data_IF_899912643315
#
_entry.id   IF_899912643315
#
_cell.length_a   1.000
_cell.length_b   1.000
_cell.length_c   1.000
_cell.angle_alpha   90.00
_cell.angle_beta   90.00
_cell.angle_gamma   90.00
#
_symmetry.space_group_name_H-M   'P 1'
#
loop_
_entity.id
_entity.type
_entity.pdbx_description
1 polymer ?
#
# COMPACT_ATOMS: atom_id res chain seq x y z
N UNK A 1 21.97 10.50 -3.97
CA UNK A 1 23.35 9.64 -3.31
C UNK A 1 22.62 8.06 -3.88
N UNK A 2 23.00 6.93 -4.41
CA UNK A 2 21.91 5.49 -4.79
C UNK A 2 22.24 4.66 -3.23
N UNK A 3 21.38 4.57 -2.63
CA UNK A 3 21.69 3.77 -1.40
C UNK A 3 22.29 2.40 -2.03
N UNK A 4 23.26 1.89 -1.65
CA UNK A 4 23.66 0.43 -1.74
C UNK A 4 23.41 -0.10 -0.59
N UNK A 5 22.60 -1.38 -0.70
CA UNK A 5 22.04 -1.93 0.21
C UNK A 5 22.90 -3.19 0.71
N UNK A 6 23.29 -3.69 1.08
CA UNK A 6 24.88 -4.76 1.42
C UNK A 6 23.69 -6.09 0.96
N UNK A 7 25.02 -6.97 0.26
CA UNK A 7 24.87 -8.27 -0.15
C UNK A 7 24.27 -9.18 0.74
N UNK A 8 23.75 -8.93 2.07
CA UNK A 8 23.77 -9.77 3.26
C UNK A 8 22.16 -8.80 3.66
N UNK A 9 21.45 -7.91 3.25
CA UNK A 9 20.43 -7.53 3.34
C UNK A 9 19.26 -7.52 2.07
N UNK A 10 19.78 -7.95 1.00
CA UNK A 10 19.24 -8.81 -0.46
C UNK A 10 19.15 -9.95 -0.51
N UNK A 11 19.18 -10.96 0.51
CA UNK A 11 19.81 -12.17 0.53
C UNK A 11 17.95 -12.66 1.94
N UNK A 12 17.45 -11.97 2.37
CA UNK A 12 16.09 -12.08 2.59
C UNK A 12 15.14 -12.60 2.07
N UNK A 13 14.45 -13.83 1.80
CA UNK A 13 13.53 -14.02 0.92
C UNK A 13 12.23 -13.61 1.73
N UNK A 14 11.60 -12.72 0.78
CA UNK A 14 10.32 -12.36 1.70
C UNK A 14 9.19 -13.29 0.55
N UNK A 15 8.36 -13.55 1.62
CA UNK A 15 6.87 -14.60 1.50
C UNK A 15 5.29 -13.90 1.35
N UNK A 16 4.54 -14.53 0.73
CA UNK A 16 3.09 -13.77 0.39
C UNK A 16 2.92 -13.85 1.79
N UNK A 17 2.16 -12.58 2.10
CA UNK A 17 1.55 -12.29 3.52
C UNK A 17 2.10 -11.54 4.47
N UNK A 18 3.33 -11.40 4.11
CA UNK A 18 4.69 -10.47 5.13
C UNK A 18 4.54 -8.83 4.94
N UNK A 19 4.17 -8.37 5.71
CA UNK A 19 3.73 -7.10 5.70
C UNK A 19 5.67 -6.36 5.13
N UNK A 20 6.08 -5.19 4.67
CA UNK A 20 6.98 -4.56 4.41
C UNK A 20 7.09 -3.45 4.10
N UNK A 21 7.95 -3.18 4.70
CA UNK A 21 8.37 -0.95 4.20
C UNK A 21 9.57 -1.33 3.08
N UNK A 22 8.56 -0.54 2.01
CA UNK A 22 9.38 -0.62 1.00
C UNK A 22 9.64 1.36 0.50
N UNK A 23 10.10 1.38 -0.70
CA UNK A 23 10.20 2.59 -1.40
C UNK A 23 9.92 2.69 -2.63
N UNK A 24 8.16 3.41 -2.41
CA UNK A 24 7.58 3.78 -4.36
C UNK A 24 8.78 4.26 -5.29
N UNK A 25 8.15 4.10 -6.35
CA UNK A 25 8.87 4.49 -7.36
C UNK A 25 8.02 5.93 -8.48
N UNK A 26 7.19 6.14 -7.79
CA UNK A 26 6.80 7.89 -7.72
C UNK A 26 7.92 8.49 -7.35
N UNK A 27 7.36 9.89 -7.53
CA UNK A 27 8.63 10.83 -6.67
C UNK A 27 8.29 11.24 -5.54
N UNK A 28 7.82 10.62 -4.74
CA UNK A 28 7.75 10.69 -2.92
C UNK A 28 9.03 10.03 -2.49
N UNK A 29 9.83 10.67 -1.82
CA UNK A 29 10.83 10.29 -1.12
C UNK A 29 10.70 9.36 0.00
N UNK A 30 9.59 9.75 0.40
CA UNK A 30 8.33 8.58 1.47
C UNK A 30 8.82 7.13 1.79
N UNK A 31 9.08 6.02 2.37
CA UNK A 31 8.34 4.83 2.54
C UNK A 31 7.11 4.64 2.44
N UNK A 32 7.03 3.66 2.76
CA UNK A 32 5.07 2.96 2.55
C UNK A 32 5.37 1.68 3.19
N UNK A 33 4.47 1.43 4.17
CA UNK A 33 3.87 -0.06 4.31
C UNK A 33 2.61 -0.69 3.53
N UNK A 34 3.27 -2.10 3.23
CA UNK A 34 2.52 -2.73 2.32
C UNK A 34 2.55 -4.50 2.87
N UNK A 35 1.56 -5.42 2.03
CA UNK A 35 1.82 -6.31 2.02
C UNK A 35 2.08 -6.93 0.83
N UNK A 36 2.67 -8.08 0.88
CA UNK A 36 2.84 -8.87 -0.23
C UNK A 36 2.03 -9.90 -0.65
N UNK A 37 1.14 -9.39 -1.87
CA UNK A 37 -0.02 -10.79 -2.43
C UNK A 37 0.98 -11.47 -3.46
N UNK A 38 1.93 -11.51 -4.17
CA UNK A 38 2.44 -12.31 -4.86
C UNK A 38 3.58 -12.18 -5.51
N UNK A 39 4.62 -12.97 -5.71
CA UNK A 39 5.83 -13.05 -5.90
C UNK A 39 5.76 -13.86 -7.26
N UNK A 40 6.41 -12.80 -8.52
CA UNK A 40 6.40 -13.19 -9.79
C UNK A 40 8.49 -13.79 -9.98
N UNK A 41 8.12 -14.97 -10.68
CA UNK A 41 9.62 -15.59 -10.89
C UNK A 41 9.50 -15.93 -12.34
N UNK A 42 8.83 -14.87 -12.97
CA UNK A 42 8.58 -15.43 -14.41
C UNK A 42 7.58 -14.07 -15.15
N UNK A 43 8.30 -14.05 -16.18
CA UNK A 43 7.29 -12.89 -17.13
C UNK A 43 5.92 -12.57 -16.86
N UNK A 44 5.13 -11.53 -16.85
CA UNK A 44 3.72 -12.20 -16.42
C UNK A 44 3.35 -10.50 -16.84
N UNK A 45 2.20 -10.68 -17.87
CA UNK A 45 1.15 -9.72 -18.71
C UNK A 45 0.05 -9.43 -17.52
N UNK A 46 -0.30 -8.52 -16.92
CA UNK A 46 -1.18 -7.55 -16.15
C UNK A 46 -1.99 -6.99 -17.55
N UNK A 47 -3.37 -6.98 -17.10
CA UNK A 47 -3.88 -5.84 -17.90
C UNK A 47 -3.96 -4.65 -17.33
N UNK A 48 -3.51 -3.39 -18.40
CA UNK A 48 -3.33 -2.03 -17.34
C UNK A 48 -4.58 -1.24 -17.04
N UNK A 49 -4.23 -0.53 -16.41
CA UNK A 49 -5.46 0.14 -15.72
C UNK A 49 -5.59 1.74 -16.77
N UNK A 50 -4.18 1.34 -17.83
CA UNK A 50 -4.34 2.98 -18.55
C UNK A 50 -4.96 2.52 -19.54
N UNK A 51 -5.90 3.72 -20.10
CA UNK A 51 -7.45 3.61 -21.45
C UNK A 51 -6.07 3.69 -22.61
N UNK A 52 -5.12 3.56 -22.68
CA UNK A 52 -4.02 3.83 -23.65
C UNK A 52 -3.16 2.87 -23.97
N UNK A 53 -3.27 1.84 -23.17
CA UNK A 53 -1.86 0.63 -22.82
C UNK A 53 -2.85 -0.46 -22.12
N UNK A 54 -3.08 -1.40 -22.92
CA UNK A 54 -3.71 -2.52 -23.44
C UNK A 54 -3.36 -3.91 -21.82
N UNK A 55 -1.90 -3.67 -22.44
CA UNK A 55 -1.26 -4.60 -21.69
C UNK A 55 0.38 -3.92 -21.17
N UNK A 56 0.46 -4.19 -19.88
CA UNK A 56 1.49 -4.30 -19.05
C UNK A 56 2.70 -5.29 -19.06
N UNK A 57 3.81 -5.61 -20.08
CA UNK A 57 4.40 -6.69 -19.08
C UNK A 57 5.58 -6.43 -17.93
N UNK A 58 5.29 -6.70 -16.78
CA UNK A 58 6.52 -7.53 -16.04
C UNK A 58 7.37 -8.18 -16.21
N UNK A 59 8.74 -7.51 -16.48
CA UNK A 59 9.77 -8.98 -16.57
C UNK A 59 10.18 -9.31 -14.83
N UNK A 60 10.18 -10.63 -14.70
CA UNK A 60 10.60 -11.11 -13.79
C UNK A 60 11.23 -12.66 -13.90
N UNK A 61 12.08 -12.98 -13.17
CA UNK A 61 13.33 -14.30 -13.47
C UNK A 61 13.17 -14.86 -12.16
N UNK A 62 13.61 -16.38 -12.15
CA UNK A 62 13.60 -16.87 -10.71
C UNK A 62 15.21 -16.00 -9.91
N UNK A 63 15.78 -15.65 -10.75
CA UNK A 63 17.15 -14.58 -10.19
C UNK A 63 16.99 -13.55 -10.01
N UNK A 64 15.65 -12.47 -10.58
CA UNK A 64 14.83 -11.64 -10.06
C UNK A 64 14.19 -11.49 -9.85
N UNK A 65 13.50 -12.18 -9.38
CA UNK A 65 11.73 -12.08 -8.95
C UNK A 65 11.25 -10.43 -8.76
N UNK A 66 9.98 -10.74 -8.62
CA UNK A 66 9.22 -9.16 -8.79
C UNK A 66 8.33 -9.21 -7.77
N UNK A 67 8.11 -9.03 -6.48
CA UNK A 67 7.40 -8.37 -5.24
C UNK A 67 5.83 -7.73 -5.89
N UNK A 68 4.91 -8.51 -5.46
CA UNK A 68 4.03 -7.33 -5.77
C UNK A 68 3.54 -7.07 -4.16
N UNK A 69 3.39 -6.08 -4.19
CA UNK A 69 2.70 -5.39 -3.13
C UNK A 69 1.71 -4.21 -3.25
N UNK A 70 0.98 -4.67 -2.31
CA UNK A 70 -0.26 -3.84 -1.97
C UNK A 70 -0.07 -2.82 -0.96
N UNK A 71 -0.58 -1.76 -1.00
CA UNK A 71 -0.21 -0.21 -0.15
C UNK A 71 -1.19 -0.54 0.85
N UNK A 72 -1.07 -0.41 2.04
CA UNK A 72 -1.81 -0.65 2.66
C UNK A 72 -2.87 0.35 3.05
N UNK A 73 -1.83 2.01 2.74
CA UNK A 73 -2.80 3.00 2.61
C UNK A 73 -3.92 3.65 1.26
N UNK A 74 -3.44 2.94 0.19
CA UNK A 74 -4.25 3.42 -0.53
C UNK A 74 -4.70 1.74 -1.73
N UNK A 75 -4.88 0.90 -0.83
CA UNK A 75 -5.11 -0.58 -1.47
C UNK A 75 -4.55 -0.94 -2.61
N UNK A 76 -3.67 -0.46 -3.59
CA UNK A 76 -3.46 -0.44 -4.66
C UNK A 76 -2.34 -1.67 -4.59
N UNK A 77 -1.99 -2.23 -5.51
CA UNK A 77 -1.26 -3.49 -6.08
C UNK A 77 -0.26 -2.55 -6.99
N UNK A 78 1.50 -2.99 -6.82
CA UNK A 78 2.24 -3.00 -7.56
C UNK A 78 3.04 -3.65 -7.66
N UNK A 79 4.39 -4.18 -8.91
CA UNK A 79 5.51 -5.10 -8.73
C UNK A 79 6.70 -4.19 -8.50
N UNK A 80 7.27 -4.72 -7.40
CA UNK A 80 8.63 -3.85 -7.03
C UNK A 80 10.03 -4.98 -7.17
N UNK A 81 10.56 -4.17 -7.28
CA UNK A 81 12.32 -5.32 -7.58
C UNK A 81 12.83 -5.21 -5.58
N UNK A 82 13.43 -6.27 -5.50
CA UNK A 82 13.90 -6.69 -4.06
C UNK A 82 14.71 -5.28 -3.33
N UNK A 83 15.32 -4.48 -4.10
CA UNK A 83 15.94 -3.39 -3.49
C UNK A 83 14.87 -2.70 -3.44
N UNK A 84 14.09 -2.30 -3.80
CA UNK A 84 12.36 -1.27 -3.11
C UNK A 84 12.05 -1.37 -1.63
N UNK A 85 12.53 -2.99 -0.91
CA UNK A 85 11.99 -3.52 0.13
C UNK A 85 13.04 -3.14 0.80
N UNK A 86 12.57 -2.42 2.15
CA UNK A 86 13.80 -1.84 2.97
C UNK A 86 14.32 -3.06 4.36
N UNK A 87 12.98 -3.28 4.98
CA UNK A 87 12.88 -4.60 5.80
C UNK A 87 11.08 -4.53 6.21
N UNK A 88 10.95 -6.11 6.74
CA UNK A 88 9.90 -6.53 7.33
C UNK A 88 9.24 -4.80 8.25
N UNK A 89 8.23 -5.19 8.12
CA UNK A 89 7.41 -3.71 8.57
C UNK A 89 7.08 -4.90 10.40
N UNK A 90 6.87 -3.78 10.92
CA UNK A 90 6.51 -4.14 12.96
C UNK A 90 5.14 -3.42 12.71
N UNK A 91 4.72 -4.50 13.99
CA UNK A 91 3.32 -4.27 13.89
C UNK A 91 2.86 -2.91 14.48
N UNK A 92 3.33 -1.89 14.89
CA UNK A 92 3.39 -0.57 15.12
C UNK A 92 3.08 -0.13 13.99
N UNK A 93 4.32 -0.29 12.97
CA UNK A 93 3.57 0.55 11.52
C UNK A 93 2.90 -0.46 10.98
N UNK A 94 2.11 -1.74 10.93
CA UNK A 94 0.74 -2.32 10.40
C UNK A 94 -0.32 -1.38 10.89
N UNK A 95 -0.77 -0.79 12.22
CA UNK A 95 -1.46 -0.41 13.33
C UNK A 95 -1.89 0.73 12.59
N UNK A 96 -1.25 1.42 13.05
CA UNK A 96 -1.32 3.08 12.38
C UNK A 96 -1.42 3.75 11.15
N UNK A 97 -1.34 2.42 9.76
CA UNK A 97 -2.07 2.46 8.64
C UNK A 97 -3.10 2.02 8.71
N UNK A 98 -3.56 1.07 9.41
CA UNK A 98 -5.31 0.51 9.17
C UNK A 98 -5.61 1.97 10.49
N UNK A 99 -5.61 2.92 11.35
CA UNK A 99 -6.19 3.28 12.05
C UNK A 99 -6.51 5.16 11.43
N UNK A 100 -6.08 5.19 10.13
CA UNK A 100 -6.72 6.06 9.77
C UNK A 100 -7.61 5.89 9.02
N UNK A 101 -8.49 4.90 8.93
CA UNK A 101 -10.13 4.49 8.78
C UNK A 101 -10.95 4.36 10.12
N UNK A 102 -10.43 5.44 11.01
CA UNK A 102 -11.71 5.46 12.27
C UNK A 102 -12.37 6.76 11.45
N UNK A 103 -13.04 6.76 10.41
CA UNK A 103 -14.43 7.80 10.35
C UNK A 103 -14.55 7.24 12.04
N UNK A 104 -14.77 8.86 12.59
CA UNK A 104 -15.24 9.58 13.51
C UNK A 104 -16.99 8.93 13.76
N UNK A 105 -17.45 7.82 13.71
CA UNK A 105 -18.93 8.06 13.54
C UNK A 105 -19.66 8.27 14.97
N UNK A 106 -19.26 9.15 15.56
CA UNK A 106 -19.87 9.24 16.99
C UNK A 106 -19.91 10.87 17.04
N UNK A 107 -20.87 11.55 16.22
CA UNK A 107 -21.53 12.81 16.41
C UNK A 107 -22.77 12.93 15.88
N UNK A 108 -24.02 12.45 15.97
CA UNK A 108 -25.21 12.45 16.54
C UNK A 108 -25.77 11.08 17.03
N UNK A 109 -26.39 11.24 18.08
CA UNK A 109 -27.73 11.62 18.24
C UNK A 109 -28.63 12.74 19.56
N UNK A 110 -29.42 13.52 19.57
CA UNK A 110 -29.73 14.28 20.39
C UNK A 110 -29.77 15.77 20.24
N UNK A 111 -30.90 16.82 20.74
CA UNK A 111 -32.38 16.27 20.67
C UNK A 111 -32.92 17.37 20.51
N UNK A 112 -34.33 17.42 20.60
CA UNK A 112 -35.72 18.19 20.33
C UNK A 112 -35.68 18.97 21.13
N UNK A 113 -35.96 20.40 20.35
CA UNK A 113 -36.89 21.52 21.46
C UNK A 113 -36.40 22.97 21.03
N UNK A 114 -36.82 23.81 21.08
CA UNK A 114 -38.46 24.10 20.99
C UNK A 114 -38.97 24.70 19.91
N UNK A 115 -40.12 23.88 19.41
CA UNK A 115 -40.67 25.11 18.03
C UNK A 115 -41.48 26.17 18.76
N UNK A 116 -40.82 27.59 18.86
CA UNK A 116 -41.91 28.44 19.24
C UNK A 116 -42.85 28.61 18.29
N UNK A 117 -44.16 28.13 18.60
CA UNK A 117 -45.42 28.22 18.21
C UNK A 117 -45.92 30.12 18.39
N UNK A 118 -46.04 30.68 17.12
CA UNK A 118 -47.24 31.58 17.11
C UNK A 118 -47.13 33.22 17.85
N UNK A 119 -47.74 33.96 17.30
CA UNK A 119 -48.96 33.70 15.91
C UNK A 119 -48.67 35.05 14.52
N UNK A 120 -48.74 34.80 13.80
CA UNK A 120 -49.11 36.58 13.04
C UNK A 120 -50.51 37.34 13.40
N UNK A 121 -50.08 38.28 13.28
CA UNK A 121 -51.14 39.37 13.26
C UNK A 121 -51.48 40.65 12.30
#
# INVERSE_FOLDING_TARGET
MPFKLSKKETDEDYTVGEHVVYIPIDKSPRSSVGVIDEILSQETREQSASPITDEVTIHATEEEPRYVIRNLKTDKSTAYKRYNIMRKATNEEINEKHSDFKLDRDTSPHAEGPHHGVPIQ
#
